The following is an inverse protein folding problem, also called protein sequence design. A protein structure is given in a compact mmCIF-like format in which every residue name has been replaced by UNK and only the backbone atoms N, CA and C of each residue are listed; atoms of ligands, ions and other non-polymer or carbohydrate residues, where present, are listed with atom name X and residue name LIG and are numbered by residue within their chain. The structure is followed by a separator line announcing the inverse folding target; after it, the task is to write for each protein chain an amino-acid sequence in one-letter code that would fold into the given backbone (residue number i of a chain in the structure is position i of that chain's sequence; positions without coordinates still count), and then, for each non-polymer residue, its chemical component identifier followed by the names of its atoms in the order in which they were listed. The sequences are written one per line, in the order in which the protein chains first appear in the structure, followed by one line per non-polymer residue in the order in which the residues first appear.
data_IF_379775552454
#
_entry.id   IF_379775552454
#
_cell.length_a   1.000
_cell.length_b   1.000
_cell.length_c   1.000
_cell.angle_alpha   90.00
_cell.angle_beta   90.00
_cell.angle_gamma   90.00
#
_symmetry.space_group_name_H-M   'P 1'
#
loop_
_entity.id
_entity.type
_entity.pdbx_description
1 polymer ?
#
# COMPACT_ATOMS: atom_id res chain seq x y z
N UNK A 1 -12.54 23.71 -7.97
CA UNK A 1 -12.82 21.96 -9.40
C UNK A 1 -12.76 21.00 -8.66
N UNK A 2 -14.18 20.78 -8.34
CA UNK A 2 -14.61 19.66 -7.97
C UNK A 2 -13.85 18.13 -8.75
N UNK A 3 -12.74 17.73 -8.20
CA UNK A 3 -12.18 16.64 -8.88
C UNK A 3 -13.21 15.34 -8.38
N UNK A 4 -14.24 15.18 -8.98
CA UNK A 4 -15.04 14.11 -8.92
C UNK A 4 -14.60 12.81 -10.25
N UNK A 5 -14.27 11.85 -9.80
CA UNK A 5 -14.13 10.99 -10.94
C UNK A 5 -15.35 9.62 -10.91
N UNK A 6 -15.80 10.16 -12.08
CA UNK A 6 -17.59 9.03 -12.48
C UNK A 6 -16.86 7.55 -12.90
N UNK A 7 -17.03 6.96 -11.66
CA UNK A 7 -17.00 5.13 -11.97
C UNK A 7 -18.47 4.73 -12.12
N UNK A 8 -19.16 4.30 -13.62
CA UNK A 8 -20.43 4.18 -13.27
C UNK A 8 -21.47 3.10 -12.22
N UNK A 9 -20.04 2.43 -11.37
CA UNK A 9 -20.57 1.49 -10.47
C UNK A 9 -19.93 1.92 -8.67
N UNK A 10 -19.50 2.91 -8.95
CA UNK A 10 -18.24 3.20 -7.60
C UNK A 10 -18.45 4.87 -7.34
N UNK A 11 -19.26 5.64 -7.40
CA UNK A 11 -19.18 7.08 -6.26
C UNK A 11 -18.02 6.63 -4.91
N UNK A 12 -17.02 7.29 -5.46
CA UNK A 12 -15.57 7.27 -4.40
C UNK A 12 -15.47 9.01 -4.04
N UNK A 13 -15.91 9.14 -3.22
CA UNK A 13 -15.92 10.52 -2.78
C UNK A 13 -14.47 10.70 -1.82
N UNK A 14 -13.38 10.97 -3.56
CA UNK A 14 -12.22 11.40 -3.09
C UNK A 14 -11.78 12.55 -1.49
N UNK A 15 -12.89 12.88 -1.38
CA UNK A 15 -12.74 13.82 -0.02
C UNK A 15 -12.66 13.48 1.13
N UNK A 16 -13.66 12.29 1.27
CA UNK A 16 -13.88 11.78 2.16
C UNK A 16 -12.49 10.56 2.52
N UNK A 17 -11.78 10.16 1.91
CA UNK A 17 -10.73 9.85 2.35
C UNK A 17 -9.15 10.19 2.58
N UNK A 18 -9.85 11.45 2.40
CA UNK A 18 -8.45 12.53 2.71
C UNK A 18 -8.83 12.94 4.35
N UNK A 19 -9.90 13.20 4.50
CA UNK A 19 -10.49 13.36 5.91
C UNK A 19 -10.41 12.30 7.21
N UNK A 20 -10.14 11.03 6.84
CA UNK A 20 -9.48 9.74 8.00
C UNK A 20 -8.57 10.32 8.36
N UNK A 21 -7.36 11.58 8.05
CA UNK A 21 -6.15 11.73 8.73
C UNK A 21 -6.14 12.29 9.97
N UNK A 22 -7.66 12.22 11.31
CA UNK A 22 -7.58 12.68 12.49
C UNK A 22 -7.42 11.82 13.40
N UNK A 23 -7.67 10.66 12.86
CA UNK A 23 -7.65 9.78 14.39
C UNK A 23 -6.20 9.48 14.77
N UNK A 24 -5.74 9.28 15.92
CA UNK A 24 -4.38 9.18 16.92
C UNK A 24 -3.59 8.36 16.42
N UNK A 25 -2.39 9.02 15.98
CA UNK A 25 -1.03 8.64 15.18
C UNK A 25 -0.78 7.33 15.80
N UNK A 26 -1.08 6.93 16.77
CA UNK A 26 -0.94 5.40 17.58
C UNK A 26 -1.38 4.03 17.16
N UNK A 27 -3.03 4.32 16.40
CA UNK A 27 -3.79 3.58 15.86
C UNK A 27 -3.94 3.52 14.35
N UNK A 28 -3.04 4.14 13.24
CA UNK A 28 -3.09 3.67 12.40
C UNK A 28 -1.77 2.81 11.53
N UNK A 29 -2.78 2.30 10.68
CA UNK A 29 -1.97 1.03 9.99
C UNK A 29 -0.48 1.49 9.61
N UNK A 30 0.51 0.44 9.95
CA UNK A 30 1.94 0.51 9.70
C UNK A 30 2.26 0.12 8.37
N UNK A 31 3.40 0.31 7.63
CA UNK A 31 3.83 0.13 6.16
C UNK A 31 3.71 -1.72 6.12
N UNK A 32 4.50 -2.08 7.53
CA UNK A 32 4.07 -3.52 7.43
C UNK A 32 3.31 -4.31 7.59
N UNK A 33 2.37 -4.03 7.97
CA UNK A 33 1.25 -4.20 8.00
C UNK A 33 0.12 -4.50 7.09
N UNK A 34 0.24 -3.22 6.73
CA UNK A 34 0.07 -3.19 5.12
C UNK A 34 -0.11 -4.00 4.06
N UNK A 35 1.50 -4.19 4.09
CA UNK A 35 1.79 -4.98 3.10
C UNK A 35 2.15 -6.52 3.34
N UNK A 36 2.16 -7.13 4.55
CA UNK A 36 1.16 -8.07 4.86
C UNK A 36 -0.28 -8.68 4.65
N UNK A 37 -1.10 -7.34 4.82
CA UNK A 37 -2.76 -7.84 4.20
C UNK A 37 -2.53 -7.92 2.74
N UNK A 38 -1.86 -6.59 2.18
CA UNK A 38 -2.17 -7.04 0.73
C UNK A 38 -1.38 -8.29 -0.22
N UNK A 39 0.26 -8.69 0.52
CA UNK A 39 0.24 -10.00 0.59
C UNK A 39 -0.80 -10.66 0.19
N UNK A 40 -1.18 -10.81 1.28
CA UNK A 40 -2.23 -12.20 1.76
C UNK A 40 -3.65 -12.09 0.49
N UNK A 41 -3.99 -11.14 0.63
CA UNK A 41 -4.90 -10.74 -0.67
C UNK A 41 -4.38 -11.31 -2.28
N UNK A 42 -3.10 -10.43 -2.79
CA UNK A 42 -2.78 -10.48 -3.99
C UNK A 42 -1.72 -11.66 -4.79
N UNK A 43 -1.03 -12.14 -3.31
CA UNK A 43 -0.06 -12.85 -3.53
C UNK A 43 -0.39 -14.53 -3.31
N UNK A 44 0.08 -14.45 -1.90
CA UNK A 44 -0.34 -15.36 -1.37
C UNK A 44 -0.47 -15.79 -0.02
N UNK A 45 -1.51 -16.64 0.25
CA UNK A 45 -2.33 -16.70 1.96
C UNK A 45 -1.20 -17.02 2.66
N UNK A 46 -1.28 -15.76 3.67
CA UNK A 46 -0.70 -15.63 5.17
C UNK A 46 -1.36 -16.81 6.07
N UNK A 47 -2.29 -17.51 6.24
CA UNK A 47 -3.25 -18.07 6.80
C UNK A 47 -2.38 -19.36 6.99
N UNK A 48 -2.19 -19.90 8.29
CA UNK A 48 -1.46 -21.29 8.72
C UNK A 48 0.34 -21.11 8.98
N UNK A 49 0.59 -19.57 8.64
CA UNK A 49 2.17 -19.14 9.00
C UNK A 49 2.20 -18.78 10.08
N UNK A 50 3.10 -18.98 10.32
CA UNK A 50 3.84 -18.04 12.17
C UNK A 50 4.60 -16.92 11.92
N UNK A 51 4.82 -16.20 13.13
CA UNK A 51 5.44 -15.11 13.18
C UNK A 51 7.19 -14.89 12.41
N UNK A 52 7.12 -15.75 12.74
CA UNK A 52 9.17 -16.67 12.37
C UNK A 52 9.09 -16.68 10.81
N UNK A 53 8.23 -17.46 9.92
CA UNK A 53 7.73 -17.72 8.40
C UNK A 53 7.53 -16.27 8.26
N UNK A 54 7.07 -15.67 8.59
CA UNK A 54 6.92 -13.67 7.78
C UNK A 54 7.72 -13.28 8.08
N UNK A 55 8.83 -13.41 9.28
CA UNK A 55 9.91 -12.31 9.19
C UNK A 55 10.86 -12.77 8.15
N UNK A 56 11.12 -14.72 8.16
CA UNK A 56 11.72 -14.65 7.44
C UNK A 56 11.89 -14.29 5.60
N UNK A 57 10.45 -14.83 5.87
CA UNK A 57 10.09 -14.33 4.46
C UNK A 57 9.96 -12.74 3.52
N UNK A 58 9.87 -11.80 4.24
CA UNK A 58 9.67 -10.67 4.24
C UNK A 58 11.36 -9.47 4.62
N UNK A 59 12.22 -10.54 5.08
CA UNK A 59 13.43 -10.08 5.86
C UNK A 59 13.13 -8.73 6.29
N UNK A 60 12.89 -9.19 7.60
CA UNK A 60 12.20 -8.25 8.33
C UNK A 60 12.80 -8.84 9.94
N UNK A 61 12.48 -7.80 11.00
CA UNK A 61 12.57 -8.58 12.46
C UNK A 61 11.40 -8.88 12.55
N UNK A 62 11.15 -10.44 13.32
CA UNK A 62 10.08 -10.81 14.62
C UNK A 62 9.25 -10.01 15.11
N UNK A 63 10.28 -9.09 15.45
CA UNK A 63 9.43 -8.04 16.81
C UNK A 63 8.16 -7.28 15.78
N UNK A 64 8.87 -6.72 14.60
CA UNK A 64 8.29 -5.98 13.62
C UNK A 64 6.89 -6.59 13.06
N UNK A 65 7.33 -8.11 12.48
CA UNK A 65 5.63 -8.80 12.33
C UNK A 65 4.79 -8.97 13.68
N UNK A 66 5.38 -9.17 14.87
CA UNK A 66 4.80 -9.58 16.21
C UNK A 66 3.84 -8.06 15.88
N UNK A 67 4.51 -7.05 15.67
CA UNK A 67 3.47 -5.95 16.34
C UNK A 67 2.36 -5.61 15.07
N UNK A 68 2.61 -5.50 13.96
CA UNK A 68 2.04 -5.90 12.40
C UNK A 68 0.42 -6.75 13.12
N UNK A 69 1.20 -7.90 13.39
CA UNK A 69 -0.17 -9.29 13.13
C UNK A 69 -1.04 -9.02 14.87
N UNK A 70 -0.58 -8.39 15.53
CA UNK A 70 -0.90 -7.73 16.94
C UNK A 70 -2.28 -6.63 16.54
N UNK A 71 -1.80 -5.68 15.74
CA UNK A 71 -2.42 -4.53 14.75
C UNK A 71 -3.82 -5.25 14.36
N UNK A 72 -3.69 -6.35 13.43
CA UNK A 72 -4.65 -6.57 12.83
C UNK A 72 -5.60 -7.54 13.80
N UNK A 73 -5.13 -8.13 14.68
CA UNK A 73 -6.14 -8.96 15.57
C UNK A 73 -6.77 -7.91 16.18
N UNK A 74 -6.04 -6.87 16.66
CA UNK A 74 -7.35 -5.68 17.11
C UNK A 74 -8.10 -5.34 16.66
N UNK A 75 -7.83 -5.31 15.58
CA UNK A 75 -8.53 -4.68 14.24
C UNK A 75 -10.08 -5.73 13.99
N UNK A 76 -9.99 -7.06 14.19
CA UNK A 76 -10.48 -7.98 14.44
C UNK A 76 -10.58 -8.30 12.65
N UNK A 77 -9.34 -8.18 11.64
CA UNK A 77 -8.92 -8.99 10.47
C UNK A 77 -8.50 -10.44 10.75
N UNK A 78 -7.57 -10.64 12.20
CA UNK A 78 -6.95 -11.76 12.01
C UNK A 78 -7.22 -12.36 13.47
N UNK A 79 -7.18 -14.16 13.31
CA UNK A 79 -7.02 -14.52 15.05
C UNK A 79 -5.87 -15.05 14.67
N UNK A 80 -5.25 -15.21 16.15
CA UNK A 80 -4.14 -16.51 16.65
C UNK A 80 -4.21 -17.21 17.28
N UNK A 81 -3.69 -18.60 16.55
CA UNK A 81 -4.44 -19.98 17.18
C UNK A 81 -3.29 -20.19 17.58
N UNK A 82 -3.26 -21.08 18.75
CA UNK A 82 -1.97 -22.01 19.43
C UNK A 82 -1.20 -21.73 20.72
N UNK A 83 -0.67 -22.68 21.24
CA UNK A 83 -0.52 -22.64 22.66
C UNK A 83 0.96 -21.74 22.44
N UNK A 84 2.33 -22.52 21.88
CA UNK A 84 3.19 -22.20 22.01
C UNK A 84 3.95 -21.75 20.80
N UNK A 85 3.53 -22.42 19.58
CA UNK A 85 3.35 -21.62 18.80
C UNK A 85 2.26 -21.15 18.08
N UNK A 86 2.40 -19.59 17.79
CA UNK A 86 0.76 -18.78 17.12
C UNK A 86 1.23 -18.94 15.86
N UNK A 87 0.15 -19.83 15.17
CA UNK A 87 -0.42 -19.54 13.87
C UNK A 87 -1.55 -18.85 13.23
N UNK A 88 -1.28 -17.82 12.17
CA UNK A 88 -2.59 -16.74 11.84
C UNK A 88 -3.70 -17.33 11.22
N UNK A 89 -4.53 -17.11 11.64
CA UNK A 89 -5.92 -17.49 10.96
C UNK A 89 -6.93 -16.52 10.88
N UNK A 90 -7.14 -16.78 9.31
CA UNK A 90 -8.22 -15.81 8.75
C UNK A 90 -9.74 -16.09 8.20
N UNK A 91 -10.50 -15.56 9.10
CA UNK A 91 -12.14 -16.62 8.69
C UNK A 91 -12.79 -16.30 7.64
N UNK A 92 -12.24 -14.56 6.83
CA UNK A 92 -12.81 -14.19 5.94
C UNK A 92 -12.87 -14.80 4.54
N UNK A 93 -13.24 -14.66 3.57
CA UNK A 93 -13.26 -14.36 2.52
C UNK A 93 -12.47 -13.24 1.69
N UNK A 94 -11.56 -13.60 0.81
CA UNK A 94 -10.48 -12.19 0.39
C UNK A 94 -11.34 -10.94 0.25
N UNK A 95 -12.94 -10.93 -0.38
CA UNK A 95 -13.47 -9.76 -0.51
C UNK A 95 -13.69 -9.22 0.71
N UNK A 96 -14.09 -9.82 1.70
CA UNK A 96 -15.34 -9.30 3.29
C UNK A 96 -13.65 -9.00 3.99
N UNK A 97 -12.36 -9.44 3.50
CA UNK A 97 -11.29 -8.83 4.09
C UNK A 97 -10.90 -7.60 3.74
N UNK A 98 -10.88 -7.42 2.20
CA UNK A 98 -10.96 -6.61 1.31
C UNK A 98 -11.81 -5.32 1.92
N UNK A 99 -12.75 -5.40 2.10
CA UNK A 99 -13.88 -4.35 2.63
C UNK A 99 -14.08 -3.89 3.75
N UNK A 100 -13.80 -5.27 5.12
CA UNK A 100 -13.50 -4.47 6.36
C UNK A 100 -11.41 -3.51 6.06
N UNK A 101 -10.95 -4.36 5.42
CA UNK A 101 -9.49 -3.42 5.35
C UNK A 101 -9.86 -1.78 4.77
N UNK A 102 -10.46 -1.85 3.57
CA UNK A 102 -10.41 -0.52 2.87
C UNK A 102 -10.22 0.85 3.55
N UNK A 103 -11.10 1.01 5.16
CA UNK A 103 -11.31 1.76 5.59
C UNK A 103 -9.77 2.38 6.18
N UNK A 104 -8.82 1.20 6.27
CA UNK A 104 -8.07 1.21 7.21
C UNK A 104 -6.71 1.43 6.76
N UNK A 105 -6.74 1.22 5.56
CA UNK A 105 -5.52 1.40 4.45
C UNK A 105 -5.28 3.06 4.30
N UNK A 106 -4.18 3.47 4.09
CA UNK A 106 -3.44 4.72 3.97
C UNK A 106 -2.76 4.67 2.98
N UNK A 107 -2.60 5.95 1.85
CA UNK A 107 -1.56 5.87 0.89
C UNK A 107 -0.45 6.02 1.22
N UNK A 108 0.55 4.78 0.63
CA UNK A 108 2.03 4.99 0.89
C UNK A 108 2.85 6.66 0.17
N UNK A 109 2.03 6.77 -0.50
CA UNK A 109 2.40 8.43 -1.33
C UNK A 109 2.49 9.87 -0.07
N UNK A 110 4.13 10.17 -0.06
CA UNK A 110 3.91 10.87 0.66
C UNK A 110 4.01 12.43 0.08
N UNK A 111 5.03 12.46 -1.53
CA UNK A 111 4.87 12.97 -2.07
C UNK A 111 4.66 12.84 -3.91
N UNK A 112 4.22 13.93 -4.43
CA UNK A 112 4.30 13.72 -5.90
C UNK A 112 5.58 15.15 -6.69
N UNK A 113 6.06 14.73 -7.40
CA UNK A 113 6.76 15.50 -8.26
C UNK A 113 6.87 15.06 -9.47
N UNK A 114 7.11 15.90 -10.34
CA UNK A 114 7.44 15.80 -11.73
C UNK A 114 8.67 15.96 -12.87
N UNK A 115 8.96 15.15 -13.65
CA UNK A 115 10.35 15.32 -14.42
C UNK A 115 9.95 14.88 -16.10
N UNK A 116 10.77 15.50 -16.69
CA UNK A 116 11.30 15.38 -17.88
C UNK A 116 12.33 14.80 -18.09
N UNK A 117 13.59 14.12 -17.55
CA UNK A 117 14.10 12.96 -17.32
C UNK A 117 13.59 11.73 -17.70
N UNK A 118 14.30 10.93 -18.28
CA UNK A 118 13.59 9.72 -18.57
C UNK A 118 14.18 8.62 -17.53
N UNK A 119 13.63 8.41 -16.84
CA UNK A 119 14.26 7.24 -15.20
C UNK A 119 14.25 5.84 -15.63
N UNK A 120 14.64 5.53 -15.92
CA UNK A 120 15.23 3.85 -15.82
C UNK A 120 15.42 2.80 -14.72
N UNK A 121 14.63 1.36 -14.69
CA UNK A 121 14.78 0.97 -13.53
C UNK A 121 13.70 1.38 -12.38
N UNK A 122 12.85 2.06 -12.59
CA UNK A 122 11.74 2.25 -11.11
C UNK A 122 10.96 1.62 -11.25
N UNK A 123 9.98 1.53 -10.30
CA UNK A 123 8.81 0.70 -10.17
C UNK A 123 7.76 1.89 -11.09
N UNK A 124 6.94 1.02 -11.78
CA UNK A 124 5.71 1.87 -12.32
C UNK A 124 5.03 1.35 -11.17
N UNK A 125 3.86 2.49 -11.28
CA UNK A 125 3.22 3.50 -10.41
C UNK A 125 1.44 3.61 -11.04
N UNK A 126 0.55 4.27 -10.76
CA UNK A 126 -0.47 4.45 -10.76
C UNK A 126 -1.50 3.74 -12.15
N UNK A 127 -1.88 4.32 -13.07
CA UNK A 127 -2.46 3.90 -14.20
C UNK A 127 -1.75 3.26 -15.00
N UNK A 128 -0.55 3.73 -15.26
CA UNK A 128 0.65 2.70 -15.56
C UNK A 128 0.96 1.44 -15.28
N UNK A 129 0.92 1.06 -13.80
CA UNK A 129 1.33 -0.07 -13.32
C UNK A 129 -0.23 -0.73 -13.00
N UNK A 130 -1.38 -0.23 -13.06
CA UNK A 130 -2.77 -0.86 -13.31
C UNK A 130 -3.22 -1.40 -14.73
N UNK A 131 -2.48 -0.77 -15.27
CA UNK A 131 -2.59 -1.05 -17.15
C UNK A 131 -1.99 -2.30 -17.39
N UNK A 132 -1.07 -2.55 -16.83
CA UNK A 132 0.06 -3.94 -16.97
C UNK A 132 -0.92 -4.97 -15.91
N UNK A 133 -1.86 -4.57 -15.70
CA UNK A 133 -2.12 -6.43 -15.32
C UNK A 133 -3.89 -5.81 -15.70
N UNK A 134 -4.36 -4.90 -16.24
CA UNK A 134 -5.70 -5.30 -16.71
C UNK A 134 -5.59 -4.61 -18.25
N UNK A 135 -7.07 -4.56 -18.56
CA UNK A 135 -7.31 -4.07 -20.41
C UNK A 135 -7.45 -3.08 -20.17
N UNK A 136 -6.68 -1.76 -19.25
CA UNK A 136 -7.22 -0.25 -19.19
C UNK A 136 -5.68 0.31 -19.99
N UNK A 137 -5.86 1.07 -20.65
CA UNK A 137 -5.03 1.64 -21.56
C UNK A 137 -3.67 2.49 -20.62
N UNK A 138 -2.66 2.22 -20.83
CA UNK A 138 -1.97 3.31 -19.98
C UNK A 138 -1.80 4.60 -20.64
N UNK A 139 -1.78 5.34 -19.07
CA UNK A 139 -1.59 7.00 -19.62
C UNK A 139 -0.30 7.38 -20.23
N UNK A 140 -0.28 8.59 -21.19
CA UNK A 140 1.03 9.23 -22.02
C UNK A 140 2.02 9.30 -20.68
N UNK A 141 1.85 9.69 -19.31
CA UNK A 141 2.29 10.11 -18.05
C UNK A 141 3.00 9.02 -18.11
N UNK A 142 4.16 8.78 -17.86
CA UNK A 142 4.73 7.68 -16.88
C UNK A 142 4.54 8.03 -15.26
N UNK A 143 4.18 6.63 -14.86
CA UNK A 143 4.39 7.06 -13.10
C UNK A 143 5.32 6.13 -12.65
N UNK A 144 5.84 6.37 -11.62
CA UNK A 144 6.86 5.83 -11.31
C UNK A 144 6.66 5.90 -9.25
N UNK A 145 7.14 4.97 -9.03
CA UNK A 145 7.06 4.73 -7.52
C UNK A 145 8.67 4.53 -6.80
N UNK A 146 9.10 5.33 -6.25
CA UNK A 146 10.26 5.65 -5.64
C UNK A 146 10.39 5.40 -3.99
N UNK A 147 10.95 4.99 -3.37
CA UNK A 147 11.63 5.16 -1.85
C UNK A 147 12.37 6.73 -1.60
N UNK A 148 11.63 7.13 -0.43
CA UNK A 148 12.53 8.81 -0.18
C UNK A 148 13.66 8.45 -0.13
N UNK A 149 14.35 7.86 0.12
CA UNK A 149 15.85 7.39 -0.01
C UNK A 149 16.53 7.73 -1.17
N UNK A 150 15.91 6.85 -2.31
CA UNK A 150 16.24 7.10 -3.74
C UNK A 150 15.66 8.23 -4.59
N UNK A 151 14.87 8.44 -4.05
CA UNK A 151 13.99 10.59 -4.56
C UNK A 151 15.09 11.33 -4.35
N UNK A 152 16.03 10.84 -3.09
CA UNK A 152 17.42 12.27 -2.65
C UNK A 152 18.42 11.65 -3.20
N UNK A 153 18.61 10.45 -4.04
CA UNK A 153 19.57 10.49 -4.38
C UNK A 153 20.01 10.81 -5.62
N UNK A 154 18.61 11.10 -6.23
CA UNK A 154 18.09 11.38 -7.77
C UNK A 154 18.72 12.11 -8.24
N UNK A 155 19.60 12.87 -9.18
CA UNK A 155 19.92 13.91 -9.87
C UNK A 155 19.37 14.40 -11.00
N UNK A 156 18.25 14.36 -10.78
CA UNK A 156 17.44 14.92 -11.70
C UNK A 156 16.49 16.64 -11.61
N UNK A 157 16.55 17.49 -12.64
CA UNK A 157 15.78 18.54 -12.20
C UNK A 157 14.01 17.81 -12.08
N UNK A 158 13.68 18.29 -10.76
CA UNK A 158 12.20 17.53 -10.18
C UNK A 158 11.58 19.45 -10.29
N UNK A 159 10.25 19.13 -10.52
CA UNK A 159 8.90 20.17 -10.32
C UNK A 159 7.75 19.60 -9.62
N UNK A 160 7.00 20.70 -9.14
CA UNK A 160 6.12 20.04 -8.36
C UNK A 160 4.65 19.87 -9.33
N UNK A 161 4.88 20.75 -10.10
CA UNK A 161 3.37 20.74 -11.10
C UNK A 161 3.52 20.63 -12.56
N UNK A 162 4.72 20.35 -13.12
CA UNK A 162 5.08 20.43 -14.69
C UNK A 162 5.75 19.32 -14.90
N UNK A 163 5.72 18.54 -15.74
CA UNK A 163 6.66 17.45 -16.35
C UNK A 163 5.67 16.46 -17.29
N UNK A 164 6.81 15.75 -17.74
CA UNK A 164 6.66 14.40 -18.99
C UNK A 164 6.41 12.93 -17.60
N UNK A 165 7.06 12.65 -16.90
CA UNK A 165 6.78 11.57 -15.83
C UNK A 165 6.49 12.27 -14.65
N UNK A 166 5.98 11.52 -13.49
CA UNK A 166 5.38 11.51 -12.21
C UNK A 166 6.46 10.47 -11.37
N UNK A 167 6.36 10.98 -10.15
CA UNK A 167 7.20 10.55 -9.59
C UNK A 167 6.82 10.66 -8.33
N UNK A 168 6.01 9.56 -7.49
CA UNK A 168 5.55 9.17 -6.46
C UNK A 168 6.78 8.69 -5.37
N UNK A 169 6.90 9.99 -4.36
CA UNK A 169 7.66 9.72 -3.25
C UNK A 169 6.95 9.08 -2.58
N UNK A 170 7.22 7.51 -1.70
CA UNK A 170 6.69 6.74 -0.62
C UNK A 170 7.48 7.16 0.17
N UNK A 171 6.66 7.32 1.74
CA UNK A 171 7.31 7.27 2.97
C UNK A 171 8.28 6.24 3.25
N UNK A 172 8.20 5.30 2.87
CA UNK A 172 9.39 3.90 2.84
C UNK A 172 9.82 2.96 2.17
#
# INVERSE_FOLDING_TARGET
PNKQMFIPSLLLDLKSINTIGGEDKKDAITPLTQCLLLYHLEIESISGKTSYELADMLAVSYASVNRALRWLVSKNLIRLEGAKTKTIQIDFSNRELWDKALPLLVSPIEKVYYTDALLEGQMMSGMNALASYTMLNEENKQCLAMPKKDFKALNVAVDKQFGQNEIQVWKY
#
